data_IF_252702594034
#
_entry.id   IF_252702594034
#
_cell.length_a   1.000
_cell.length_b   1.000
_cell.length_c   1.000
_cell.angle_alpha   90.00
_cell.angle_beta   90.00
_cell.angle_gamma   90.00
#
_symmetry.space_group_name_H-M   'P 1'
#
loop_
_entity.id
_entity.type
_entity.pdbx_description
1 polymer ?
#
# COMPACT_ATOMS: atom_id res chain seq x y z
N UNK A 1 5.20 -34.79 -47.06
CA UNK A 1 6.32 -35.67 -47.19
C UNK A 1 7.42 -35.64 -46.32
N UNK A 2 7.11 -35.54 -44.41
CA UNK A 2 8.10 -36.78 -44.26
C UNK A 2 9.35 -36.72 -44.69
N UNK A 3 10.26 -36.74 -43.17
CA UNK A 3 11.21 -37.26 -42.52
C UNK A 3 12.42 -37.14 -42.53
N UNK A 4 13.47 -36.38 -42.29
CA UNK A 4 14.63 -37.09 -41.12
C UNK A 4 15.12 -36.31 -40.33
N UNK A 5 14.82 -36.15 -39.13
CA UNK A 5 15.42 -37.31 -38.31
C UNK A 5 17.11 -37.69 -37.96
N UNK A 6 17.82 -36.99 -37.15
CA UNK A 6 18.90 -37.13 -36.89
C UNK A 6 19.10 -36.68 -35.15
N UNK A 7 19.37 -38.07 -34.56
CA UNK A 7 19.83 -38.44 -33.26
C UNK A 7 21.36 -38.24 -33.50
N UNK A 8 21.88 -37.71 -32.46
CA UNK A 8 23.22 -37.91 -31.91
C UNK A 8 23.44 -37.91 -30.46
N UNK A 9 23.55 -38.78 -29.95
CA UNK A 9 23.93 -39.07 -28.33
C UNK A 9 25.20 -39.63 -28.26
N UNK A 10 25.54 -39.14 -26.74
CA UNK A 10 26.93 -39.26 -25.60
C UNK A 10 27.89 -40.00 -26.62
N UNK A 11 28.84 -39.17 -25.65
CA UNK A 11 30.24 -39.90 -25.41
C UNK A 11 30.78 -39.10 -23.84
N UNK A 12 30.79 -39.59 -22.58
CA UNK A 12 31.95 -39.19 -21.66
C UNK A 12 33.20 -38.94 -21.50
N UNK A 13 34.06 -38.57 -21.10
CA UNK A 13 35.32 -38.89 -20.63
C UNK A 13 35.33 -38.20 -19.38
N UNK A 14 35.90 -39.38 -19.05
CA UNK A 14 36.43 -38.82 -17.45
C UNK A 14 37.93 -39.05 -16.94
N UNK A 15 38.27 -38.04 -16.50
CA UNK A 15 39.77 -38.35 -15.67
C UNK A 15 39.82 -37.88 -14.63
N UNK A 16 39.77 -38.03 -13.24
CA UNK A 16 41.07 -38.39 -12.63
C UNK A 16 42.36 -37.61 -12.41
N UNK A 17 43.08 -36.45 -11.44
CA UNK A 17 42.50 -36.78 -9.94
C UNK A 17 43.39 -36.12 -9.56
N UNK A 18 43.53 -36.12 -7.69
CA UNK A 18 44.89 -35.80 -6.97
C UNK A 18 44.29 -36.38 -5.37
N UNK A 19 44.72 -37.36 -5.23
CA UNK A 19 45.08 -37.63 -3.80
C UNK A 19 46.30 -36.91 -2.72
N UNK A 20 46.35 -36.50 -1.77
CA UNK A 20 45.84 -36.93 -0.38
C UNK A 20 45.72 -35.87 0.63
N UNK A 21 45.16 -35.81 2.10
CA UNK A 21 45.72 -36.63 2.91
C UNK A 21 44.55 -36.44 3.93
N UNK A 22 44.84 -37.80 5.38
CA UNK A 22 43.53 -37.70 5.95
C UNK A 22 43.79 -37.14 7.20
N UNK A 23 43.09 -35.80 7.75
CA UNK A 23 43.53 -35.41 9.35
C UNK A 23 42.18 -35.52 9.82
N UNK A 24 42.20 -35.69 11.31
CA UNK A 24 41.54 -36.85 12.47
C UNK A 24 40.18 -36.17 12.37
N UNK A 25 39.38 -37.19 12.82
CA UNK A 25 37.68 -37.14 12.97
C UNK A 25 37.50 -36.45 14.33
N UNK A 26 36.92 -34.96 14.16
CA UNK A 26 36.36 -34.58 15.47
C UNK A 26 34.85 -34.97 14.55
N UNK A 27 34.60 -36.00 16.17
CA UNK A 27 32.89 -35.97 15.59
C UNK A 27 32.04 -34.73 16.65
N UNK A 28 31.95 -34.03 15.96
CA UNK A 28 31.24 -32.55 16.58
C UNK A 28 29.89 -32.94 15.74
N UNK A 29 28.75 -33.53 16.52
CA UNK A 29 27.63 -33.56 15.83
C UNK A 29 26.93 -32.37 15.65
N UNK A 30 27.65 -31.61 13.97
CA UNK A 30 26.53 -30.70 13.47
C UNK A 30 25.16 -31.02 13.28
N UNK A 31 24.16 -30.99 13.69
CA UNK A 31 22.85 -30.72 13.40
C UNK A 31 22.60 -30.06 11.67
N UNK A 32 22.08 -30.66 11.08
CA UNK A 32 21.46 -29.79 9.84
C UNK A 32 21.52 -28.78 10.16
N UNK A 33 22.27 -27.51 10.08
CA UNK A 33 21.50 -25.80 9.72
C UNK A 33 20.48 -25.92 8.98
N UNK A 34 19.05 -25.92 9.33
CA UNK A 34 18.07 -25.35 8.26
C UNK A 34 18.61 -24.89 7.18
N UNK A 35 18.87 -25.09 6.10
CA UNK A 35 19.51 -24.17 5.26
C UNK A 35 17.86 -22.96 4.88
N UNK A 36 18.16 -22.41 5.59
CA UNK A 36 16.83 -20.79 5.34
C UNK A 36 16.68 -21.13 3.45
N UNK A 37 15.41 -21.64 3.27
CA UNK A 37 14.61 -21.79 2.18
C UNK A 37 14.82 -20.12 1.50
N UNK A 38 14.80 -18.93 2.28
CA UNK A 38 15.13 -17.65 1.67
C UNK A 38 16.34 -17.32 0.91
N UNK A 39 16.64 -18.18 1.06
CA UNK A 39 17.98 -18.03 0.41
C UNK A 39 18.17 -18.31 -0.78
N UNK A 40 17.06 -19.26 -1.60
CA UNK A 40 16.43 -19.50 -2.84
C UNK A 40 16.12 -17.86 -3.55
N UNK A 41 15.61 -17.50 -2.75
CA UNK A 41 15.19 -16.06 -3.74
C UNK A 41 15.99 -14.45 -3.23
N UNK A 42 16.68 -14.57 -3.56
CA UNK A 42 17.87 -13.50 -3.75
C UNK A 42 17.60 -11.97 -3.25
N UNK A 43 16.53 -11.52 -4.44
CA UNK A 43 16.00 -10.52 -4.94
C UNK A 43 14.36 -10.16 -3.86
N UNK A 44 13.77 -11.19 -3.26
CA UNK A 44 12.61 -10.50 -2.60
C UNK A 44 12.96 -10.79 -1.11
N UNK A 45 12.75 -9.39 -0.95
CA UNK A 45 13.03 -8.63 0.56
C UNK A 45 11.25 -8.15 1.10
N UNK A 46 11.55 -8.41 2.54
CA UNK A 46 10.17 -7.80 3.12
C UNK A 46 9.76 -6.05 3.26
N UNK A 47 9.22 -5.59 2.68
CA UNK A 47 8.36 -4.56 2.80
C UNK A 47 9.58 -3.11 2.36
N UNK A 48 9.57 -1.99 1.72
CA UNK A 48 10.65 -0.68 1.24
C UNK A 48 11.02 -0.84 3.10
N UNK A 49 12.73 -0.52 3.26
CA UNK A 49 12.92 -0.51 4.28
C UNK A 49 12.90 1.07 4.84
N UNK A 50 13.27 1.91 5.67
CA UNK A 50 12.70 3.44 6.18
C UNK A 50 14.12 3.92 5.79
N UNK A 51 14.24 5.08 5.12
CA UNK A 51 15.43 5.95 5.23
C UNK A 51 16.53 5.50 6.39
N UNK A 52 17.86 5.52 5.46
CA UNK A 52 19.26 5.35 6.64
C UNK A 52 19.14 6.72 7.16
N UNK A 53 18.58 7.90 6.35
CA UNK A 53 19.08 9.44 6.80
C UNK A 53 17.48 9.52 7.09
N UNK A 54 17.61 10.57 8.05
CA UNK A 54 16.10 11.26 8.95
C UNK A 54 15.99 12.20 8.51
N UNK A 55 16.47 12.89 7.52
CA UNK A 55 16.03 13.87 7.49
C UNK A 55 16.35 14.84 8.40
N UNK A 56 16.20 16.21 8.13
CA UNK A 56 16.07 17.60 8.77
C UNK A 56 14.79 18.42 9.62
N UNK A 57 14.41 18.63 10.05
CA UNK A 57 13.50 19.53 10.85
C UNK A 57 13.61 20.50 11.08
N UNK A 58 12.99 22.06 11.30
CA UNK A 58 12.57 23.16 11.26
C UNK A 58 13.51 23.72 12.60
N UNK A 59 13.65 22.77 13.48
CA UNK A 59 14.29 23.08 15.01
C UNK A 59 16.11 22.81 14.41
N UNK A 60 16.11 21.81 14.01
CA UNK A 60 17.79 21.54 13.15
C UNK A 60 18.18 22.56 12.55
N UNK A 61 17.65 23.59 11.96
CA UNK A 61 17.72 24.84 11.68
C UNK A 61 18.80 25.48 12.60
N UNK A 62 19.78 25.97 11.58
CA UNK A 62 19.97 28.37 12.26
C UNK A 62 19.20 28.85 12.33
N UNK A 63 19.18 29.91 13.45
CA UNK A 63 18.28 31.21 13.39
C UNK A 63 18.80 31.98 11.76
N UNK A 64 19.50 31.94 11.46
CA UNK A 64 19.81 32.89 9.83
C UNK A 64 18.69 31.57 8.93
N UNK A 65 18.87 31.01 9.15
CA UNK A 65 18.07 30.09 7.78
C UNK A 65 16.93 29.39 8.34
N UNK A 66 16.15 29.70 9.56
CA UNK A 66 14.85 29.97 10.17
C UNK A 66 14.19 31.08 9.62
N UNK A 67 14.88 31.89 9.44
CA UNK A 67 14.30 33.46 9.00
C UNK A 67 14.49 33.65 7.37
N UNK A 68 14.46 32.42 6.78
CA UNK A 68 14.48 32.22 5.50
C UNK A 68 13.07 31.83 5.09
N UNK A 69 12.39 31.25 5.74
CA UNK A 69 11.35 30.79 5.77
C UNK A 69 10.02 31.17 6.38
N UNK A 70 8.80 31.89 5.61
CA UNK A 70 7.27 32.39 5.79
C UNK A 70 6.68 31.34 6.65
N UNK A 71 7.07 30.93 7.91
CA UNK A 71 5.84 29.81 8.39
C UNK A 71 4.26 30.57 8.51
N UNK A 72 3.27 30.00 7.84
CA UNK A 72 1.93 30.07 8.09
C UNK A 72 1.40 30.08 9.76
N UNK A 73 0.19 30.18 9.83
CA UNK A 73 -0.53 30.02 11.35
C UNK A 73 -1.19 28.40 10.26
N UNK A 74 -0.87 27.45 11.42
CA UNK A 74 -1.58 26.18 10.96
C UNK A 74 -2.86 26.10 10.77
N UNK A 75 -3.59 25.24 10.28
CA UNK A 75 -5.06 25.61 9.82
C UNK A 75 -5.66 24.65 11.18
N UNK A 76 -6.64 24.78 12.00
CA UNK A 76 -7.58 23.86 12.82
C UNK A 76 -6.87 22.44 12.69
N UNK A 77 -6.44 21.47 13.21
CA UNK A 77 -6.13 20.37 13.41
C UNK A 77 -4.65 19.90 12.62
N UNK A 78 -3.96 20.44 12.01
CA UNK A 78 -2.72 20.81 11.28
C UNK A 78 -1.90 20.71 12.42
N UNK A 79 -0.42 20.22 12.18
CA UNK A 79 0.15 20.67 13.25
C UNK A 79 1.61 21.45 12.67
N UNK A 80 2.05 22.33 13.76
CA UNK A 80 3.11 23.69 13.15
C UNK A 80 4.17 22.81 12.54
N UNK A 81 4.33 21.88 12.85
CA UNK A 81 5.76 21.14 12.56
C UNK A 81 6.02 20.33 10.96
N UNK A 82 4.40 19.62 10.58
CA UNK A 82 4.23 19.49 9.32
C UNK A 82 4.06 20.32 8.43
N UNK A 83 3.47 22.05 8.77
CA UNK A 83 3.02 22.90 8.34
C UNK A 83 4.95 24.03 8.17
N UNK A 84 5.73 23.80 8.94
CA UNK A 84 7.13 23.73 9.09
C UNK A 84 8.29 23.10 7.78
N UNK A 85 7.78 21.56 7.88
CA UNK A 85 8.75 20.45 7.10
C UNK A 85 7.79 21.06 5.56
N UNK A 86 7.00 21.13 5.70
CA UNK A 86 6.20 21.61 4.05
C UNK A 86 6.72 23.27 3.18
N UNK A 87 6.99 24.32 4.30
CA UNK A 87 7.49 25.27 3.90
C UNK A 87 8.87 25.26 3.66
N UNK A 88 9.80 24.19 4.05
CA UNK A 88 11.11 23.80 4.46
C UNK A 88 11.12 22.93 2.88
N UNK A 89 10.13 22.28 2.34
CA UNK A 89 10.21 21.21 1.33
C UNK A 89 10.38 22.27 -0.19
N UNK A 90 9.14 23.38 0.02
CA UNK A 90 8.71 23.89 -1.05
C UNK A 90 9.66 24.73 -1.51
N UNK A 91 10.58 25.64 -0.63
CA UNK A 91 11.66 26.26 -0.63
C UNK A 91 12.62 26.14 -1.36
N UNK A 92 13.26 24.83 -0.59
CA UNK A 92 14.23 24.20 -1.09
C UNK A 92 14.07 23.57 -2.50
N UNK A 93 12.69 23.36 -3.20
CA UNK A 93 12.53 22.60 -4.34
C UNK A 93 12.43 23.89 -5.37
N UNK A 94 11.77 24.85 -4.88
CA UNK A 94 11.72 26.01 -5.72
C UNK A 94 13.14 26.15 -6.47
N UNK A 95 14.25 26.36 -5.12
CA UNK A 95 15.59 26.74 -5.39
C UNK A 95 16.23 25.81 -6.67
N UNK A 96 16.37 24.85 -6.12
CA UNK A 96 16.74 23.29 -7.38
C UNK A 96 16.05 24.06 -9.05
N UNK A 97 14.58 24.47 -8.46
CA UNK A 97 14.42 24.54 -9.87
C UNK A 97 14.25 25.46 -10.68
N UNK A 98 14.20 26.53 -9.72
CA UNK A 98 14.88 28.10 -10.36
C UNK A 98 16.38 27.84 -10.97
N UNK A 99 17.31 27.23 -9.94
CA UNK A 99 18.68 27.28 -10.19
C UNK A 99 19.09 26.40 -12.01
N UNK A 100 18.48 25.20 -12.03
CA UNK A 100 17.77 23.94 -13.24
C UNK A 100 17.18 24.92 -14.42
N UNK A 101 16.42 25.93 -14.24
CA UNK A 101 15.74 26.56 -15.31
C UNK A 101 16.51 27.57 -16.08
N UNK A 102 17.62 28.64 -14.71
CA UNK A 102 18.47 29.60 -15.27
C UNK A 102 19.76 29.14 -15.91
N UNK A 103 19.62 27.29 -16.01
CA UNK A 103 20.85 26.76 -16.80
C UNK A 103 20.45 26.04 -18.26
N UNK A 104 18.85 26.26 -18.44
CA UNK A 104 18.39 26.32 -19.90
C UNK A 104 17.82 24.98 -20.01
N UNK A 105 17.03 24.36 -18.72
CA UNK A 105 16.41 23.06 -18.71
C UNK A 105 15.40 23.79 -18.27
N UNK A 106 14.34 24.11 -19.07
CA UNK A 106 13.29 24.08 -18.97
C UNK A 106 11.89 24.14 -18.35
N UNK A 107 12.39 21.72 -17.76
CA UNK A 107 11.64 20.87 -17.04
C UNK A 107 11.72 20.86 -16.00
N UNK A 108 13.09 22.20 -15.39
CA UNK A 108 13.67 22.55 -13.93
C UNK A 108 13.35 20.89 -13.65
N UNK A 109 12.84 20.45 -11.82
CA UNK A 109 13.06 19.30 -11.72
C UNK A 109 12.51 18.07 -12.14
N UNK A 110 11.39 18.50 -12.74
CA UNK A 110 10.82 17.31 -13.81
C UNK A 110 11.99 16.48 -14.39
N UNK A 111 13.01 16.97 -15.02
CA UNK A 111 13.77 16.48 -15.57
C UNK A 111 14.51 15.01 -14.80
N UNK A 112 14.71 15.13 -13.35
CA UNK A 112 15.94 14.17 -12.66
C UNK A 112 14.77 12.84 -12.72
N UNK A 113 13.71 12.64 -13.18
CA UNK A 113 13.13 11.38 -13.28
C UNK A 113 14.00 10.18 -14.28
N UNK A 114 14.19 11.40 -15.31
CA UNK A 114 14.97 10.34 -16.62
C UNK A 114 16.65 10.14 -16.57
N UNK A 115 17.04 10.44 -15.48
CA UNK A 115 18.62 10.39 -14.95
C UNK A 115 18.83 9.69 -13.42
N UNK A 116 17.77 9.97 -12.78
CA UNK A 116 17.69 9.66 -11.24
C UNK A 116 16.48 9.68 -10.69
N UNK A 117 16.26 10.57 -9.49
CA UNK A 117 15.13 9.98 -8.54
C UNK A 117 14.97 11.85 -7.53
N UNK A 118 14.11 12.29 -7.47
CA UNK A 118 14.20 12.91 -5.78
C UNK A 118 12.72 12.78 -4.91
N UNK A 119 13.12 12.70 -4.10
CA UNK A 119 12.27 12.59 -3.05
C UNK A 119 12.01 13.96 -1.63
N UNK A 120 11.32 13.53 -0.87
CA UNK A 120 11.17 14.74 0.38
C UNK A 120 11.19 13.75 1.39
N UNK A 121 12.09 14.24 2.61
CA UNK A 121 12.29 13.50 3.77
C UNK A 121 12.15 14.37 4.87
N UNK A 122 11.33 14.29 5.48
CA UNK A 122 11.09 15.58 6.33
C UNK A 122 11.18 16.81 6.19
N UNK A 123 11.97 17.98 6.19
CA UNK A 123 12.48 19.33 5.83
C UNK A 123 13.58 18.86 4.20
N UNK A 124 14.07 18.32 4.50
CA UNK A 124 15.41 17.61 3.51
C UNK A 124 14.58 17.49 1.60
N UNK A 125 15.68 17.54 1.02
CA UNK A 125 15.31 16.68 -0.48
C UNK A 125 16.85 15.78 -0.60
N UNK A 126 15.93 14.46 -0.86
CA UNK A 126 17.00 13.32 -1.31
C UNK A 126 16.72 13.22 -2.98
N UNK A 127 18.14 13.35 -3.18
CA UNK A 127 18.30 13.69 -4.90
C UNK A 127 19.16 12.29 -5.34
N UNK A 128 18.60 10.91 -5.97
CA UNK A 128 19.24 10.45 -6.33
C UNK A 128 19.67 10.35 -7.57
N UNK A 129 20.77 9.71 -7.83
CA UNK A 129 21.47 10.17 -9.45
C UNK A 129 21.94 9.14 -9.81
N UNK A 130 21.62 7.96 -11.36
CA UNK A 130 22.15 7.30 -11.81
C UNK A 130 23.82 7.27 -12.40
N UNK A 131 24.34 6.08 -11.69
CA UNK A 131 25.74 6.62 -12.25
C UNK A 131 25.76 5.99 -13.67
N UNK A 132 27.27 6.38 -14.21
CA UNK A 132 28.00 5.69 -15.86
C UNK A 132 26.78 6.66 -16.93
N UNK A 133 26.51 7.16 -17.07
CA UNK A 133 25.04 8.08 -17.33
C UNK A 133 25.90 8.75 -18.90
N UNK A 134 25.70 8.63 -19.74
CA UNK A 134 26.42 9.72 -20.97
C UNK A 134 25.51 10.21 -22.09
N UNK A 135 26.03 10.92 -22.72
CA UNK A 135 25.77 12.12 -24.12
C UNK A 135 25.37 13.42 -23.04
N UNK A 136 23.87 13.34 -23.20
CA UNK A 136 23.13 14.48 -22.95
C UNK A 136 22.78 14.18 -21.25
N UNK A 137 22.44 12.71 -21.07
CA UNK A 137 22.17 12.33 -19.65
C UNK A 137 23.13 12.86 -18.56
N UNK A 138 24.33 12.60 -18.75
CA UNK A 138 25.41 13.21 -18.04
C UNK A 138 25.42 14.79 -17.69
N UNK A 139 25.08 15.18 -18.82
CA UNK A 139 25.08 17.06 -18.46
C UNK A 139 23.75 17.21 -17.73
N UNK A 140 22.71 16.57 -17.97
CA UNK A 140 21.72 16.93 -16.82
C UNK A 140 22.30 16.28 -15.40
N UNK A 141 22.47 15.44 -15.59
CA UNK A 141 23.47 15.18 -14.04
C UNK A 141 24.41 16.04 -13.67
N UNK A 142 25.17 16.64 -14.38
CA UNK A 142 26.31 17.48 -13.93
C UNK A 142 25.41 18.95 -13.73
N UNK A 143 24.11 19.09 -14.34
CA UNK A 143 23.54 20.35 -14.05
C UNK A 143 22.62 19.85 -12.61
N UNK A 144 22.18 19.61 -12.38
CA UNK A 144 21.59 18.76 -10.87
C UNK A 144 22.28 18.72 -9.82
N UNK A 145 23.69 18.14 -10.00
CA UNK A 145 24.47 18.35 -8.88
C UNK A 145 25.43 19.66 -8.63
N UNK A 146 25.07 20.16 -9.81
CA UNK A 146 25.62 22.01 -9.27
C UNK A 146 24.78 22.25 -8.96
N UNK A 147 22.81 22.33 -9.55
CA UNK A 147 22.06 22.70 -8.51
C UNK A 147 22.09 22.69 -7.04
N UNK A 148 22.00 21.31 -6.91
CA UNK A 148 22.20 20.51 -5.45
C UNK A 148 23.60 21.64 -4.77
N UNK A 149 24.86 21.56 -5.10
CA UNK A 149 25.66 22.18 -4.50
C UNK A 149 24.99 23.54 -4.07
N UNK A 150 24.82 24.45 -4.94
CA UNK A 150 24.32 25.77 -4.60
C UNK A 150 22.93 25.91 -3.84
N UNK A 151 22.13 24.85 -3.87
CA UNK A 151 20.97 25.05 -2.85
C UNK A 151 21.86 24.24 -1.24
N UNK A 152 22.95 23.73 -1.29
CA UNK A 152 23.51 23.22 -0.17
C UNK A 152 24.15 24.57 0.37
N UNK A 153 24.75 25.15 -0.38
CA UNK A 153 25.81 26.53 0.52
C UNK A 153 24.75 27.32 0.42
N UNK A 154 23.59 27.68 -0.27
CA UNK A 154 22.21 28.62 0.13
C UNK A 154 21.43 28.48 1.62
N UNK A 155 21.45 26.74 1.55
CA UNK A 155 20.42 26.36 2.91
C UNK A 155 21.86 25.99 4.07
N UNK A 156 22.04 24.56 3.50
CA UNK A 156 22.85 23.84 4.68
C UNK A 156 23.14 22.50 3.78
N UNK A 157 24.06 21.97 4.22
CA UNK A 157 24.23 20.41 3.52
C UNK A 157 23.28 19.44 3.59
N UNK A 158 22.54 19.46 4.59
CA UNK A 158 21.63 18.40 4.93
C UNK A 158 20.12 19.31 4.16
N UNK A 159 20.34 20.31 3.83
CA UNK A 159 19.19 20.65 2.87
C UNK A 159 18.70 20.00 1.69
N UNK A 160 19.80 19.58 1.32
CA UNK A 160 19.58 18.76 0.01
C UNK A 160 20.94 17.56 0.03
N UNK A 161 20.27 16.04 0.14
CA UNK A 161 21.09 15.25 0.11
C UNK A 161 21.12 14.08 -1.45
N UNK A 162 22.75 13.97 -1.78
CA UNK A 162 22.82 13.18 -2.81
C UNK A 162 22.96 11.70 -2.66
N UNK A 163 22.46 10.59 -3.32
CA UNK A 163 22.60 9.21 -3.29
C UNK A 163 23.00 9.05 -4.84
N UNK A 164 23.98 7.94 -5.25
CA UNK A 164 23.48 7.19 -6.38
C UNK A 164 22.67 5.99 -6.06
N UNK A 165 22.10 5.64 -7.54
CA UNK A 165 21.31 4.38 -7.37
C UNK A 165 21.74 3.66 -8.70
N UNK A 166 21.54 2.37 -8.67
CA UNK A 166 21.79 1.72 -9.97
C UNK A 166 20.81 1.93 -11.01
N UNK A 167 19.18 2.57 -10.61
CA UNK A 167 18.39 2.71 -12.12
C UNK A 167 17.40 3.87 -11.63
N UNK A 168 17.33 4.51 -12.82
CA UNK A 168 16.54 5.43 -12.87
C UNK A 168 14.97 5.79 -12.60
N UNK A 169 14.11 6.66 -11.91
CA UNK A 169 12.32 6.60 -11.89
C UNK A 169 12.02 5.55 -13.35
N UNK A 170 12.94 6.55 -14.09
CA UNK A 170 11.42 6.07 -15.72
C UNK A 170 12.11 4.40 -15.62
N UNK A 171 13.19 4.08 -15.19
CA UNK A 171 13.55 2.73 -15.57
C UNK A 171 12.88 1.49 -14.81
N UNK A 172 12.66 1.86 -13.50
CA UNK A 172 11.79 1.31 -12.48
C UNK A 172 10.36 1.17 -13.01
N UNK A 173 9.40 2.21 -13.22
CA UNK A 173 8.38 2.25 -14.14
C UNK A 173 7.91 1.44 -15.29
N UNK A 174 9.09 1.21 -16.37
CA UNK A 174 9.32 0.41 -16.86
C UNK A 174 9.55 -0.94 -16.69
N UNK A 175 10.09 -1.12 -15.86
CA UNK A 175 10.12 -2.28 -14.99
C UNK A 175 8.76 -2.90 -14.20
N UNK A 176 8.25 -1.64 -13.61
CA UNK A 176 7.02 -2.31 -12.61
C UNK A 176 5.94 -2.52 -13.91
N UNK A 177 5.84 -1.71 -15.19
CA UNK A 177 5.07 -2.08 -16.21
C UNK A 177 4.97 -3.30 -16.86
N UNK A 178 6.08 -3.63 -17.41
CA UNK A 178 6.39 -5.04 -17.60
C UNK A 178 6.08 -6.23 -16.79
N UNK A 179 6.55 -6.12 -15.42
CA UNK A 179 6.44 -7.04 -14.14
C UNK A 179 4.97 -7.19 -13.94
N UNK A 180 3.75 -6.29 -14.14
CA UNK A 180 2.74 -6.06 -14.33
C UNK A 180 1.62 -6.82 -14.91
N UNK A 181 1.81 -6.97 -16.43
CA UNK A 181 1.63 -7.88 -17.39
C UNK A 181 1.76 -8.94 -17.42
N UNK A 182 3.25 -9.18 -16.65
CA UNK A 182 3.29 -10.63 -16.61
C UNK A 182 2.83 -10.89 -15.23
N UNK A 183 2.19 -10.44 -14.37
CA UNK A 183 1.54 -10.62 -13.01
C UNK A 183 0.37 -11.60 -13.55
N UNK A 184 -0.40 -10.05 -14.04
CA UNK A 184 -1.61 -10.46 -14.18
C UNK A 184 -2.12 -11.82 -15.72
N UNK A 185 -0.71 -12.40 -15.99
CA UNK A 185 -1.02 -13.50 -17.01
C UNK A 185 -1.07 -14.66 -15.99
N UNK A 186 -1.06 -14.50 -14.53
CA UNK A 186 -0.76 -15.84 -13.83
C UNK A 186 -2.44 -15.52 -12.58
N UNK A 187 -3.38 -15.93 -13.07
CA UNK A 187 -3.90 -16.10 -12.27
C UNK A 187 -4.49 -16.33 -10.65
N UNK A 188 -3.66 -16.55 -9.95
CA UNK A 188 -2.95 -16.86 -8.39
C UNK A 188 -2.68 -15.56 -8.14
N UNK A 189 -1.64 -14.75 -8.90
CA UNK A 189 -1.39 -13.88 -8.21
C UNK A 189 -2.49 -12.24 -8.73
N UNK A 190 -2.71 -12.09 -9.75
CA UNK A 190 -3.89 -11.44 -10.60
C UNK A 190 -4.57 -11.26 -9.03
N UNK A 191 -5.38 -12.42 -8.41
CA UNK A 191 -5.81 -11.97 -7.40
C UNK A 191 -5.65 -11.48 -5.94
N UNK A 192 -4.49 -11.88 -5.43
CA UNK A 192 -3.79 -11.52 -4.44
C UNK A 192 -2.98 -10.03 -4.14
N UNK A 193 -2.72 -9.16 -5.56
CA UNK A 193 -1.85 -8.11 -5.87
C UNK A 193 -2.85 -7.38 -5.42
N UNK A 194 -2.59 -6.34 -4.15
CA UNK A 194 -3.59 -5.40 -4.04
C UNK A 194 -2.62 -4.09 -4.60
N UNK A 195 -1.53 -3.57 -4.99
CA UNK A 195 -0.97 -3.03 -5.32
C UNK A 195 -0.09 -3.06 -6.04
N UNK A 196 0.90 -2.11 -6.71
CA UNK A 196 2.63 -2.21 -6.76
C UNK A 196 3.08 -0.57 -6.46
N UNK A 197 3.95 -0.55 -5.99
CA UNK A 197 5.18 0.96 -6.08
C UNK A 197 6.00 0.88 -6.31
N UNK A 198 7.23 1.83 -5.84
CA UNK A 198 8.25 1.39 -6.02
C UNK A 198 8.80 2.21 -4.46
N UNK A 199 10.03 1.36 -4.42
CA UNK A 199 10.86 1.68 -3.15
C UNK A 199 11.90 2.28 -3.82
N UNK A 200 12.08 3.87 -3.96
CA UNK A 200 12.92 4.33 -4.75
C UNK A 200 14.76 4.50 -3.88
N UNK A 201 14.52 4.53 -2.69
CA UNK A 201 16.20 4.21 -2.03
C UNK A 201 16.40 3.00 -1.85
N UNK A 202 15.74 2.07 -2.35
CA UNK A 202 16.31 0.50 -2.91
C UNK A 202 16.29 0.04 -4.32
N UNK A 203 15.96 1.30 -4.57
CA UNK A 203 15.87 0.92 -6.79
C UNK A 203 14.89 -0.54 -7.14
N UNK A 204 14.18 -0.58 -6.03
CA UNK A 204 13.43 -1.75 -5.78
C UNK A 204 11.97 -1.72 -6.22
N UNK A 205 11.14 -2.94 -6.61
CA UNK A 205 9.46 -2.22 -6.35
C UNK A 205 8.92 -3.04 -5.33
N UNK A 206 8.04 -2.63 -4.84
CA UNK A 206 7.24 -3.05 -3.80
C UNK A 206 5.88 -3.67 -4.08
N UNK A 207 5.42 -4.46 -4.09
CA UNK A 207 4.39 -5.69 -4.22
C UNK A 207 3.44 -5.65 -2.76
N UNK A 208 2.18 -5.42 -3.06
CA UNK A 208 1.54 -5.19 -1.78
C UNK A 208 0.51 -6.48 -1.56
N UNK A 209 0.60 -7.58 -1.18
CA UNK A 209 -0.33 -8.71 -1.61
C UNK A 209 -1.61 -8.99 -0.50
N UNK A 210 -2.45 -9.54 -0.49
CA UNK A 210 -3.83 -9.79 0.31
C UNK A 210 -3.32 -10.77 1.49
N UNK A 211 -2.32 -12.06 1.28
CA UNK A 211 -2.12 -13.12 1.49
C UNK A 211 -0.37 -13.45 1.08
N UNK A 212 0.10 -14.25 2.03
CA UNK A 212 1.53 -14.80 1.80
C UNK A 212 1.45 -15.47 0.12
N UNK A 213 2.57 -15.42 -0.30
CA UNK A 213 2.41 -16.49 -1.51
C UNK A 213 3.67 -17.11 -1.39
N UNK A 214 3.42 -18.01 -2.67
CA UNK A 214 3.54 -19.87 -2.33
C UNK A 214 4.82 -19.60 -2.85
N UNK A 215 5.60 -20.62 -2.77
CA UNK A 215 7.18 -20.84 -3.12
C UNK A 215 7.20 -20.73 -4.70
N UNK A 216 5.73 -21.56 -5.45
CA UNK A 216 6.06 -21.18 -6.76
C UNK A 216 6.00 -19.74 -7.49
N UNK A 217 5.22 -18.88 -6.52
CA UNK A 217 4.73 -17.79 -7.12
C UNK A 217 6.08 -17.03 -6.81
N UNK A 218 6.71 -16.39 -5.80
CA UNK A 218 7.79 -16.68 -5.50
C UNK A 218 9.00 -16.54 -6.75
N UNK A 219 9.14 -17.60 -6.21
CA UNK A 219 10.04 -18.39 -7.78
C UNK A 219 9.53 -17.41 -9.31
N UNK A 220 8.18 -17.54 -9.42
CA UNK A 220 7.92 -16.75 -11.08
C UNK A 220 7.99 -15.56 -10.98
N UNK A 221 7.98 -14.64 -10.05
CA UNK A 221 8.24 -13.20 -9.74
C UNK A 221 9.57 -12.81 -9.71
N UNK A 222 10.00 -13.89 -9.16
CA UNK A 222 12.14 -13.70 -8.88
C UNK A 222 12.51 -13.75 -10.49
N UNK A 223 11.62 -14.80 -11.40
CA UNK A 223 12.18 -14.63 -12.47
C UNK A 223 11.80 -14.28 -13.82
N UNK A 224 10.58 -13.29 -13.40
CA UNK A 224 10.14 -12.19 -14.55
C UNK A 224 11.06 -11.03 -14.42
N UNK A 225 12.03 -10.58 -13.43
CA UNK A 225 12.71 -9.52 -12.82
C UNK A 225 14.16 -9.32 -12.87
N UNK A 226 14.99 -8.30 -13.07
CA UNK A 226 16.26 -8.11 -12.41
C UNK A 226 15.97 -6.90 -11.80
N UNK A 227 15.12 -6.60 -10.91
CA UNK A 227 15.04 -5.32 -10.01
C UNK A 227 14.81 -6.52 -8.91
N UNK A 228 15.49 -5.74 -7.71
CA UNK A 228 14.66 -6.24 -6.41
C UNK A 228 13.20 -5.61 -6.13
N UNK A 229 12.38 -7.00 -5.73
CA UNK A 229 10.91 -6.71 -5.00
C UNK A 229 10.96 -6.92 -3.75
N UNK A 230 10.51 -5.86 -2.99
CA UNK A 230 10.11 -5.74 -1.64
C UNK A 230 8.23 -6.40 -1.78
N UNK A 231 8.10 -7.33 -1.05
CA UNK A 231 6.69 -7.64 -0.60
C UNK A 231 6.27 -7.44 0.42
N UNK A 232 5.23 -6.53 0.51
CA UNK A 232 4.31 -6.40 1.66
C UNK A 232 2.98 -6.73 1.96
N UNK A 233 2.65 -8.15 3.03
CA UNK A 233 1.32 -8.88 2.95
C UNK A 233 0.01 -7.97 3.82
N UNK A 234 -0.96 -7.09 3.09
CA UNK A 234 -1.55 -6.67 3.76
C UNK A 234 -2.82 -6.97 4.20
N UNK A 235 -3.38 -7.62 5.44
CA UNK A 235 -4.60 -8.22 4.81
C UNK A 235 -5.80 -7.28 4.35
N UNK A 236 -6.73 -7.65 4.00
CA UNK A 236 -8.15 -6.85 3.83
C UNK A 236 -8.84 -6.16 5.43
N UNK A 237 -9.34 -5.06 5.30
CA UNK A 237 -9.60 -4.11 6.46
C UNK A 237 -11.05 -5.11 6.97
N UNK A 238 -11.33 -5.14 7.73
CA UNK A 238 -12.61 -5.76 7.88
C UNK A 238 -14.23 -5.09 8.88
N UNK A 239 -15.17 -5.09 7.98
CA UNK A 239 -15.98 -4.36 8.98
C UNK A 239 -16.87 -5.19 9.26
N UNK A 240 -17.97 -5.55 10.22
CA UNK A 240 -18.96 -6.46 10.63
C UNK A 240 -19.92 -5.30 11.15
N UNK A 241 -21.05 -5.67 10.91
CA UNK A 241 -22.28 -5.09 10.65
C UNK A 241 -23.57 -5.79 10.69
N UNK A 242 -25.02 -5.04 10.47
CA UNK A 242 -26.14 -5.70 10.00
C UNK A 242 -26.25 -4.59 8.78
N UNK A 243 -26.68 -4.97 7.32
CA UNK A 243 -27.27 -4.59 6.27
C UNK A 243 -28.14 -3.76 6.38
N UNK A 244 -28.34 -2.63 5.66
CA UNK A 244 -29.21 -1.69 6.28
C UNK A 244 -29.62 -1.35 4.71
N UNK A 245 -29.19 -1.41 3.71
CA UNK A 245 -29.40 -1.79 1.82
C UNK A 245 -29.03 -2.62 1.38
N UNK A 246 -29.59 -3.34 -0.15
CA UNK A 246 -28.84 -4.02 -0.75
C UNK A 246 -29.27 -4.47 -2.10
N UNK A 247 -29.03 -4.44 -2.99
CA UNK A 247 -29.23 -4.41 -4.82
C UNK A 247 -28.10 -4.06 -5.96
N UNK A 248 -28.33 -4.01 -7.00
CA UNK A 248 -27.57 -4.02 -7.97
C UNK A 248 -25.77 -4.35 -7.69
N UNK A 249 -25.65 -5.73 -6.88
CA UNK A 249 -24.35 -5.82 -6.07
C UNK A 249 -23.78 -4.82 -5.58
N UNK A 250 -25.02 -4.54 -5.07
CA UNK A 250 -24.14 -3.23 -3.34
C UNK A 250 -24.90 -3.68 -2.25
N UNK A 251 -23.90 -2.91 -1.16
CA UNK A 251 -24.70 -3.63 -0.12
C UNK A 251 -24.49 -2.45 0.42
N UNK A 252 -24.70 -1.67 1.75
CA UNK A 252 -25.03 -1.07 2.86
C UNK A 252 -24.77 -1.56 4.20
N UNK A 253 -23.14 -1.17 4.62
CA UNK A 253 -22.87 -1.20 6.50
C UNK A 253 -22.70 -0.23 6.82
N UNK A 254 -23.88 0.13 7.76
CA UNK A 254 -23.19 1.19 8.99
C UNK A 254 -23.07 2.64 7.68
N UNK A 255 -22.00 3.53 7.59
CA UNK A 255 -21.62 4.62 6.90
C UNK A 255 -21.09 4.41 5.72
N UNK A 256 -20.73 3.24 5.31
CA UNK A 256 -20.18 2.79 4.37
C UNK A 256 -20.97 1.85 3.15
N UNK A 257 -21.20 2.30 1.75
CA UNK A 257 -21.53 1.19 0.22
C UNK A 257 -19.82 0.48 -0.03
N UNK A 258 -20.56 -0.24 -0.11
CA UNK A 258 -19.48 -1.79 -0.56
C UNK A 258 -20.53 -1.99 -2.43
N UNK A 259 -19.37 -2.13 -3.02
CA UNK A 259 -19.99 -3.06 -4.45
C UNK A 259 -18.77 -3.68 -4.97
N UNK A 260 -19.64 -4.42 -5.73
CA UNK A 260 -19.63 -5.93 -6.29
C UNK A 260 -19.75 -7.11 -5.68
N UNK A 261 -20.70 -7.26 -4.85
CA UNK A 261 -21.12 -8.50 -3.44
C UNK A 261 -21.70 -9.39 -4.49
N UNK A 262 -21.23 -10.22 -4.67
CA UNK A 262 -21.39 -11.57 -5.66
C UNK A 262 -22.58 -11.96 -4.97
N UNK A 263 -22.50 -12.06 -3.65
CA UNK A 263 -23.83 -12.60 -2.73
C UNK A 263 -25.04 -11.99 -3.08
N UNK A 264 -26.07 -12.97 -3.02
CA UNK A 264 -27.38 -11.93 -2.76
C UNK A 264 -28.20 -12.11 -0.97
N UNK A 265 -27.29 -10.61 -0.44
CA UNK A 265 -27.49 -10.32 0.74
C UNK A 265 -28.80 -9.82 0.85
N UNK A 266 -29.54 -10.19 2.20
CA UNK A 266 -30.75 -9.50 2.24
C UNK A 266 -30.51 -8.37 3.65
N UNK A 267 -31.25 -7.13 3.51
CA UNK A 267 -31.39 -6.38 4.48
C UNK A 267 -31.80 -7.28 6.18
N UNK A 268 -31.13 -6.22 6.88
CA UNK A 268 -30.80 -7.30 8.30
C UNK A 268 -30.19 -8.74 8.77
N UNK A 269 -29.14 -8.67 7.35
CA UNK A 269 -28.40 -9.95 7.94
C UNK A 269 -27.13 -9.20 8.15
N UNK A 270 -26.53 -10.28 9.28
CA UNK A 270 -25.52 -9.56 9.66
C UNK A 270 -24.24 -10.50 9.31
N UNK A 271 -23.28 -9.27 8.40
CA UNK A 271 -22.49 -9.48 7.87
C UNK A 271 -20.87 -9.12 8.28
N UNK A 272 -19.60 -10.16 7.72
CA UNK A 272 -18.57 -9.35 7.73
C UNK A 272 -18.16 -8.81 6.07
N UNK A 273 -18.11 -7.99 6.28
CA UNK A 273 -17.06 -6.97 4.77
C UNK A 273 -16.05 -7.20 4.80
N UNK A 274 -14.61 -7.60 3.48
CA UNK A 274 -13.21 -7.64 3.65
C UNK A 274 -13.38 -6.54 2.88
N UNK A 275 -11.98 -5.64 3.01
CA UNK A 275 -12.49 -4.68 1.71
C UNK A 275 -10.72 -3.74 1.86
N UNK A 276 -10.43 -2.80 0.78
CA UNK A 276 -9.19 -2.55 1.00
C UNK A 276 -9.28 -0.79 1.16
N UNK A 277 -9.28 -0.23 0.04
CA UNK A 277 -9.13 1.28 0.31
C UNK A 277 -10.91 2.07 0.45
N UNK A 278 -10.96 2.95 1.12
CA UNK A 278 -12.09 3.59 1.25
C UNK A 278 -12.23 4.87 0.33
N UNK A 279 -12.78 5.11 -0.27
CA UNK A 279 -13.58 6.47 -0.70
C UNK A 279 -13.74 7.54 -0.10
N UNK A 280 -12.90 8.87 0.23
CA UNK A 280 -13.17 9.80 1.27
C UNK A 280 -14.69 10.34 0.18
N UNK A 281 -15.92 9.93 0.70
CA UNK A 281 -17.40 10.34 0.53
C UNK A 281 -18.14 9.90 1.49
N UNK A 282 -19.13 10.79 1.47
CA UNK A 282 -20.34 10.40 2.24
C UNK A 282 -22.06 10.23 1.42
N UNK A 283 -22.05 8.88 2.15
CA UNK A 283 -21.78 7.43 2.48
C UNK A 283 -19.89 7.56 2.12
N UNK A 284 -19.14 6.85 3.10
CA UNK A 284 -17.81 6.61 2.40
C UNK A 284 -18.52 4.75 1.53
N UNK A 285 -18.02 4.81 0.32
CA UNK A 285 -17.52 3.87 -0.55
C UNK A 285 -16.53 2.84 -0.81
N UNK A 286 -16.33 2.13 -0.89
CA UNK A 286 -15.20 0.90 -1.03
C UNK A 286 -15.55 -0.22 -1.63
N UNK A 287 -15.15 -1.42 -2.76
CA UNK A 287 -15.10 -2.56 -2.90
C UNK A 287 -14.87 -3.68 -2.03
N UNK A 288 -16.07 -4.09 -2.14
CA UNK A 288 -15.97 -5.91 -1.08
C UNK A 288 -15.17 -6.61 -2.07
N UNK A 289 -14.04 -7.02 -1.32
CA UNK A 289 -13.22 -8.49 -2.03
C UNK A 289 -14.32 -9.53 -1.45
N UNK A 290 -14.39 -9.57 -0.12
CA UNK A 290 -15.25 -11.03 0.12
C UNK A 290 -16.38 -10.66 1.21
N UNK A 291 -17.28 -10.89 1.25
CA UNK A 291 -18.82 -11.16 2.35
C UNK A 291 -18.82 -12.56 2.92
N UNK A 292 -18.60 -12.41 4.51
CA UNK A 292 -19.08 -13.69 5.12
C UNK A 292 -20.87 -12.99 5.68
N UNK A 293 -21.10 -13.61 5.70
CA UNK A 293 -22.56 -13.84 6.19
C UNK A 293 -22.64 -14.80 7.44
N UNK A 294 -23.24 -14.16 8.44
CA UNK A 294 -23.27 -14.98 9.85
C UNK A 294 -24.77 -15.54 10.17
N UNK A 295 -24.96 -16.34 10.78
CA UNK A 295 -26.01 -16.79 11.01
C UNK A 295 -26.61 -16.27 11.90
N UNK A 296 -28.21 -15.19 11.90
CA UNK A 296 -29.05 -14.49 12.81
C UNK A 296 -28.64 -15.42 14.03
N UNK A 297 -28.83 -14.25 15.45
CA UNK A 297 -29.08 -14.96 16.57
C UNK A 297 -30.58 -14.89 16.76
N UNK A 298 -30.95 -15.68 17.74
CA UNK A 298 -32.25 -15.51 17.93
C UNK A 298 -32.14 -16.08 19.90
N UNK A 299 -31.92 -15.71 20.73
CA UNK A 299 -31.89 -15.59 22.16
C UNK A 299 -33.36 -16.89 21.98
N UNK A 300 -32.67 -17.40 23.39
CA UNK A 300 -33.18 -18.29 23.97
C UNK A 300 -34.73 -17.83 24.81
N UNK A 301 -36.02 -18.22 24.31
CA UNK A 301 -37.36 -17.56 24.25
C UNK A 301 -37.94 -16.48 23.82
N UNK A 302 -36.69 -15.95 22.44
CA UNK A 302 -37.50 -15.51 21.40
C UNK A 302 -38.36 -15.77 20.23
N UNK A 303 -39.34 -15.71 19.74
CA UNK A 303 -39.76 -15.62 18.61
C UNK A 303 -39.11 -15.20 17.00
N UNK A 304 -38.89 -14.40 17.14
CA UNK A 304 -37.99 -13.55 15.82
C UNK A 304 -36.00 -13.38 16.20
N UNK A 305 -35.58 -13.62 14.92
CA UNK A 305 -34.28 -13.58 14.97
C UNK A 305 -33.86 -11.95 14.74
N UNK A 306 -32.67 -11.91 15.02
CA UNK A 306 -31.88 -10.35 14.88
C UNK A 306 -32.32 -9.96 13.49
N UNK A 307 -32.51 -10.44 12.40
CA UNK A 307 -32.74 -10.59 11.08
C UNK A 307 -33.64 -10.07 10.56
N UNK A 308 -34.67 -11.09 11.04
CA UNK A 308 -36.61 -10.45 11.22
C UNK A 308 -37.01 -8.86 11.60
N UNK A 309 -36.37 -8.88 13.27
CA UNK A 309 -36.15 -7.63 13.63
C UNK A 309 -35.67 -6.40 13.33
N UNK A 310 -34.76 -7.00 12.29
CA UNK A 310 -33.72 -5.73 11.77
C UNK A 310 -35.05 -5.12 10.81
N UNK A 311 -35.43 -6.37 10.18
CA UNK A 311 -36.50 -5.88 8.44
C UNK A 311 -36.99 -5.25 8.98
N UNK A 312 -38.08 -5.58 10.35
CA UNK A 312 -39.30 -4.85 10.95
C UNK A 312 -39.27 -3.86 11.21
N UNK A 313 -37.53 -3.14 11.94
CA UNK A 313 -37.38 -2.07 12.19
C UNK A 313 -36.96 -0.66 11.49
N UNK A 314 -36.77 -1.22 10.39
CA UNK A 314 -35.99 -0.55 9.07
C UNK A 314 -37.61 0.04 8.10
N UNK A 315 -38.87 -1.22 8.38
CA UNK A 315 -39.82 -0.72 7.58
C UNK A 315 -40.79 0.58 8.39
N UNK A 316 -40.35 0.43 9.91
CA UNK A 316 -41.07 1.45 10.43
C UNK A 316 -40.56 3.09 11.20
N UNK A 317 -39.57 3.07 10.28
CA UNK A 317 -38.69 4.24 10.26
C UNK A 317 -39.63 5.13 9.38
N UNK A 318 -40.16 6.02 9.41
CA UNK A 318 -40.97 6.87 9.35
C UNK A 318 -40.43 8.20 8.35
N UNK A 319 -38.95 8.01 8.43
CA UNK A 319 -37.65 9.17 7.89
C UNK A 319 -36.97 8.53 6.15
N UNK A 320 -37.60 9.57 5.65
CA UNK A 320 -36.33 8.94 4.11
C UNK A 320 -35.33 9.18 4.36
N UNK A 321 -34.70 8.84 5.59
CA UNK A 321 -32.94 9.50 5.22
C UNK A 321 -32.29 7.93 4.46
N UNK A 322 -31.71 8.20 3.95
CA UNK A 322 -31.08 7.59 2.33
C UNK A 322 -30.06 6.71 3.08
N UNK A 323 -29.62 6.99 4.71
CA UNK A 323 -28.36 5.98 5.12
C UNK A 323 -28.71 5.98 6.34
N UNK A 324 -28.97 4.73 6.97
CA UNK A 324 -29.44 3.92 8.17
C UNK A 324 -28.02 3.15 8.45
N UNK A 325 -27.67 3.50 9.69
CA UNK A 325 -27.06 2.12 10.47
C UNK A 325 -27.60 1.51 12.10
N UNK A 326 -27.75 0.17 11.88
CA UNK A 326 -27.64 -0.30 13.26
C UNK A 326 -27.10 -0.43 14.11
N UNK A 327 -26.88 0.55 14.87
CA UNK A 327 -25.50 0.68 16.18
C UNK A 327 -26.08 -0.83 17.33
N UNK A 328 -27.16 -1.15 17.53
CA UNK A 328 -27.02 -2.11 18.29
C UNK A 328 -28.63 -2.67 18.48
N UNK A 329 -28.92 -3.86 19.31
CA UNK A 329 -29.79 -4.45 19.21
C UNK A 329 -29.57 -5.61 20.05
N UNK A 330 -31.01 -5.39 21.05
CA UNK A 330 -31.73 -6.16 22.51
C UNK A 330 -32.41 -6.58 22.41
N UNK A 331 -33.08 -7.86 22.75
CA UNK A 331 -33.81 -8.25 23.39
C UNK A 331 -34.13 -8.77 24.76
N UNK A 332 -35.63 -8.35 25.19
CA UNK A 332 -35.61 -7.82 26.39
C UNK A 332 -36.86 -9.00 26.83
N UNK A 333 -36.18 -9.91 27.41
CA UNK A 333 -36.77 -10.92 27.71
C UNK A 333 -38.38 -10.92 28.93
N UNK A 334 -38.57 -10.01 29.59
CA UNK A 334 -39.28 -9.83 30.62
C UNK A 334 -40.55 -9.21 29.72
N UNK A 335 -39.92 -8.32 28.75
CA UNK A 335 -41.04 -7.68 28.42
C UNK A 335 -41.86 -8.25 26.73
N UNK A 336 -40.95 -8.94 26.28
CA UNK A 336 -40.79 -9.66 24.77
C UNK A 336 -41.11 -8.84 23.38
N UNK A 337 -40.08 -8.30 23.76
CA UNK A 337 -39.75 -6.74 23.21
C UNK A 337 -38.44 -6.73 22.86
N UNK A 338 -37.54 -6.45 21.62
CA UNK A 338 -36.88 -5.93 21.19
C UNK A 338 -36.58 -4.53 20.77
N UNK A 339 -35.18 -4.11 21.57
CA UNK A 339 -35.12 -3.02 20.99
C UNK A 339 -34.06 -2.66 20.17
N UNK A 340 -34.08 -2.10 19.18
CA UNK A 340 -33.10 -1.86 17.89
C UNK A 340 -32.95 -0.47 17.51
N UNK A 341 -31.19 -0.15 18.05
CA UNK A 341 -30.88 1.28 18.26
C UNK A 341 -30.14 1.86 16.32
N UNK A 342 -30.87 2.51 15.62
CA UNK A 342 -31.28 2.73 14.43
C UNK A 342 -30.32 4.40 14.78
N UNK A 343 -29.26 4.56 13.61
CA UNK A 343 -28.51 6.15 13.62
C UNK A 343 -29.29 6.72 11.87
N UNK A 344 -29.71 7.58 11.72
CA UNK A 344 -30.58 7.91 10.45
C UNK A 344 -29.29 9.33 10.52
N UNK A 345 -29.13 9.68 9.11
CA UNK A 345 -27.91 10.12 8.58
C UNK A 345 -28.60 11.11 7.56
N UNK A 346 -28.98 12.31 7.98
CA UNK A 346 -29.16 13.46 7.13
C UNK A 346 -28.12 14.58 6.82
N UNK A 347 -27.18 14.19 5.87
CA UNK A 347 -26.09 15.41 5.70
C UNK A 347 -25.46 14.79 6.48
N UNK A 348 -23.94 15.77 6.12
CA UNK A 348 -22.39 15.20 6.96
C UNK A 348 -22.38 15.70 8.53
N UNK A 349 -23.20 16.41 8.92
CA UNK A 349 -23.03 16.78 10.07
C UNK A 349 -24.25 16.73 10.95
N UNK A 350 -25.65 16.44 10.72
CA UNK A 350 -26.34 15.40 10.86
C UNK A 350 -27.13 14.25 11.16
N UNK A 351 -26.81 14.25 12.08
CA UNK A 351 -27.11 12.49 12.43
C UNK A 351 -27.99 12.13 13.66
N UNK A 352 -29.14 11.37 14.01
CA UNK A 352 -30.26 11.24 14.89
C UNK A 352 -30.01 9.73 15.06
N UNK A 353 -29.86 9.93 16.93
CA UNK A 353 -30.20 8.47 17.23
C UNK A 353 -31.83 8.16 17.45
N UNK A 354 -32.50 6.94 17.14
CA UNK A 354 -33.81 6.77 17.51
C UNK A 354 -33.72 5.19 17.65
N UNK A 355 -34.15 4.85 19.08
CA UNK A 355 -34.83 3.34 19.28
C UNK A 355 -35.77 3.08 19.50
N UNK A 356 -35.66 1.41 18.53
CA UNK A 356 -37.27 1.25 17.95
C UNK A 356 -37.68 0.23 19.35
N UNK A 357 -39.14 0.27 19.27
CA UNK A 357 -39.25 -0.92 20.11
C UNK A 357 -40.48 -2.01 19.54
N UNK A 358 -39.85 -3.37 18.96
CA UNK A 358 -40.53 -4.27 18.14
C UNK A 358 -41.13 -5.80 19.05
N UNK A 359 -42.31 -5.26 19.59
CA UNK A 359 -42.49 -6.64 20.00
C UNK A 359 -42.10 -8.18 19.10
N UNK A 360 -41.92 -9.46 20.22
CA UNK A 360 -41.72 -10.57 19.82
C UNK A 360 -42.90 -11.40 19.82
N UNK A 361 -43.38 -10.99 18.88
CA UNK A 361 -44.36 -11.77 18.19
C UNK A 361 -44.98 -12.12 16.77
#
# INVERSE_FOLDING_TARGET
MKRYIGMILLLFVVACGQTENPGPTDTTSSEPKETDPSAEYDRIGKGCEESSFSGQTFADLSEEEQALYEIPEPFEGESLEDVQVAQMQMARYEYINESLESQGYAGGIEMIDSVGNFNFLKGSIVVQLKDGLKGEEKKRKEAIEKAVEDAQEYYNDQAVVVQEVPKTKDELIDHQNRLMSKLASKESLEKKIVSTGLCMEQSALDLVVREELSEEELQFINEQTDVDIKIMVQEPNKKTGYVTSSGDGRLSLATTSFQHSKEDIEIGELVTVSYETVMESYPAKSEAIDVKVHKPKQPEGADLNEKEVIQQSLEKVEDDSPHQAIKDITYHQQSDEWTVRIRLIKGMDESQVQDMAIKDE
#
